data_IF_740786903653
#
_entry.id   IF_740786903653
#
_cell.length_a   1.000
_cell.length_b   1.000
_cell.length_c   1.000
_cell.angle_alpha   90.00
_cell.angle_beta   90.00
_cell.angle_gamma   90.00
#
_symmetry.space_group_name_H-M   'P 1'
#
loop_
_entity.id
_entity.type
_entity.pdbx_description
1 polymer ?
#
# COMPACT_ATOMS: atom_id res chain seq x y z
N UNK A 1 0.85 13.18 -28.79
CA UNK A 1 0.37 12.15 -27.26
C UNK A 1 0.96 13.12 -26.23
N UNK A 2 0.39 12.63 -25.05
CA UNK A 2 -0.16 13.48 -23.96
C UNK A 2 1.12 13.31 -22.94
N UNK A 3 1.73 14.12 -22.18
CA UNK A 3 2.59 14.04 -21.34
C UNK A 3 1.78 13.39 -20.21
N UNK A 4 2.51 13.13 -18.98
CA UNK A 4 1.92 12.73 -17.94
C UNK A 4 2.56 13.42 -16.59
N UNK A 5 2.15 13.72 -15.72
CA UNK A 5 2.97 14.23 -14.62
C UNK A 5 2.24 13.71 -13.03
N UNK A 6 3.10 12.88 -12.15
CA UNK A 6 2.58 12.54 -10.77
C UNK A 6 2.93 13.43 -9.94
N UNK A 7 2.56 14.01 -9.31
CA UNK A 7 3.30 14.51 -7.70
C UNK A 7 2.69 14.42 -6.81
N UNK A 8 3.34 13.85 -5.77
CA UNK A 8 3.22 13.78 -4.19
C UNK A 8 4.03 14.01 -2.99
N UNK A 9 3.67 14.39 -1.83
CA UNK A 9 4.01 14.99 -0.95
C UNK A 9 3.51 13.98 0.37
N UNK A 10 4.89 13.49 0.96
CA UNK A 10 4.79 12.33 2.29
C UNK A 10 5.95 13.20 3.27
N UNK A 11 5.01 12.81 5.00
CA UNK A 11 5.80 13.19 5.89
C UNK A 11 6.44 11.42 6.65
N UNK A 12 7.75 11.90 6.76
CA UNK A 12 7.95 10.68 7.28
C UNK A 12 9.34 10.89 8.40
N UNK A 13 8.99 10.40 9.57
CA UNK A 13 9.26 10.22 10.34
C UNK A 13 10.89 9.83 10.81
N UNK A 14 11.17 10.36 10.06
CA UNK A 14 13.00 10.17 9.82
C UNK A 14 14.27 11.79 9.72
N UNK A 15 15.12 11.72 9.72
CA UNK A 15 16.26 12.99 9.34
C UNK A 15 16.56 12.43 7.67
N UNK A 16 16.30 13.82 7.08
CA UNK A 16 16.48 14.20 5.63
C UNK A 16 17.61 12.81 5.38
N UNK A 17 18.83 12.74 6.17
CA UNK A 17 20.15 12.34 6.08
C UNK A 17 20.01 10.29 5.68
N UNK A 18 18.65 10.07 6.74
CA UNK A 18 17.97 8.52 6.76
C UNK A 18 17.25 8.50 5.56
N UNK A 19 16.39 9.32 5.34
CA UNK A 19 15.21 9.46 3.88
C UNK A 19 16.36 9.22 2.68
N UNK A 20 17.45 9.89 2.70
CA UNK A 20 18.16 9.99 1.43
C UNK A 20 18.58 8.90 1.41
N UNK A 21 19.42 8.20 2.48
CA UNK A 21 20.44 7.00 2.24
C UNK A 21 19.71 5.96 1.89
N UNK A 22 18.30 5.58 2.26
CA UNK A 22 17.33 4.85 1.89
C UNK A 22 16.91 4.71 0.56
N UNK A 23 17.08 6.14 -0.71
CA UNK A 23 16.95 5.74 -2.02
C UNK A 23 18.79 5.61 -2.14
N UNK A 24 19.59 5.70 -1.85
CA UNK A 24 20.87 6.15 -2.10
C UNK A 24 22.03 4.80 -1.87
N UNK A 25 21.58 4.10 -0.75
CA UNK A 25 22.48 3.49 -0.04
C UNK A 25 21.75 1.85 -0.72
N UNK A 26 22.45 0.92 -1.48
CA UNK A 26 22.34 -0.15 -2.09
C UNK A 26 21.93 -1.60 -1.40
N UNK A 27 21.98 -1.39 -0.14
CA UNK A 27 21.53 -2.81 0.83
C UNK A 27 20.07 -1.84 1.95
N UNK A 28 19.74 -0.58 1.57
CA UNK A 28 18.91 0.45 2.32
C UNK A 28 17.92 0.18 1.01
N UNK A 29 18.27 0.51 -0.15
CA UNK A 29 17.16 0.40 -1.53
C UNK A 29 16.73 -1.17 -1.65
N UNK A 30 17.92 -2.00 -1.54
CA UNK A 30 17.13 -3.12 -1.88
C UNK A 30 16.12 -3.83 -0.30
N UNK A 31 16.47 -3.06 0.46
CA UNK A 31 15.53 -3.73 1.83
C UNK A 31 14.01 -3.48 1.67
N UNK A 32 13.59 -2.56 0.91
CA UNK A 32 11.77 -1.99 1.01
C UNK A 32 11.33 -1.62 -0.39
N UNK A 33 12.58 -1.25 -1.48
CA UNK A 33 11.61 -1.18 -2.96
C UNK A 33 12.56 -2.08 -4.05
N UNK A 34 13.78 -2.74 -4.07
CA UNK A 34 13.86 -3.42 -5.34
C UNK A 34 14.68 -4.83 -4.93
N UNK A 35 15.00 -5.81 -5.38
CA UNK A 35 15.70 -6.63 -4.90
C UNK A 35 16.81 -7.03 -5.49
N UNK A 36 17.35 -5.74 -6.55
CA UNK A 36 19.16 -5.79 -6.77
C UNK A 36 18.79 -3.95 -7.32
N UNK A 37 20.02 -3.79 -6.65
CA UNK A 37 20.78 -2.37 -7.05
C UNK A 37 22.09 -2.41 -7.18
N UNK A 38 22.69 -1.05 -8.05
CA UNK A 38 23.85 -0.80 -8.42
C UNK A 38 23.60 0.88 -8.92
N UNK A 39 24.30 1.24 -7.62
CA UNK A 39 24.34 3.04 -7.44
C UNK A 39 26.09 3.29 -7.92
N UNK A 40 26.01 4.51 -8.60
CA UNK A 40 27.21 5.21 -8.42
C UNK A 40 26.23 6.86 -8.36
N UNK A 41 26.33 7.55 -7.01
CA UNK A 41 26.05 8.55 -6.86
C UNK A 41 26.90 9.63 -6.79
N UNK A 42 26.80 10.10 -8.39
CA UNK A 42 27.29 11.30 -8.98
C UNK A 42 26.23 11.64 -10.06
N UNK A 43 25.91 12.76 -10.86
CA UNK A 43 25.44 13.15 -11.71
C UNK A 43 26.25 12.22 -13.18
N UNK A 44 25.34 11.50 -14.15
CA UNK A 44 25.74 10.86 -14.89
C UNK A 44 25.92 9.61 -14.85
N UNK A 45 26.21 9.36 -13.58
CA UNK A 45 26.49 7.74 -12.61
C UNK A 45 24.77 7.13 -12.89
N UNK A 46 25.42 5.53 -13.01
CA UNK A 46 24.48 4.76 -12.48
C UNK A 46 23.82 4.71 -11.42
N UNK A 47 21.71 4.84 -11.68
CA UNK A 47 21.36 4.77 -10.79
C UNK A 47 19.55 2.98 -11.35
N UNK A 48 21.00 2.38 -10.91
CA UNK A 48 20.34 1.22 -11.72
C UNK A 48 19.39 -0.01 -10.32
N UNK A 49 17.98 -0.51 -10.40
CA UNK A 49 17.32 -1.08 -9.73
C UNK A 49 16.41 -2.16 -10.57
N UNK A 50 16.37 -3.19 -10.05
CA UNK A 50 15.96 -4.44 -10.47
C UNK A 50 14.91 -5.24 -10.13
N UNK A 51 14.10 -6.29 -10.66
CA UNK A 51 13.23 -7.16 -10.29
C UNK A 51 12.04 -7.45 -10.01
N UNK A 52 12.00 -8.48 -9.20
CA UNK A 52 10.10 -8.75 -9.51
C UNK A 52 9.33 -7.68 -8.87
N UNK A 53 10.08 -7.06 -7.98
CA UNK A 53 9.16 -6.07 -6.93
C UNK A 53 9.07 -4.61 -7.47
N UNK A 54 9.89 -4.58 -8.92
CA UNK A 54 10.17 -3.08 -9.61
C UNK A 54 9.33 -3.15 -10.70
N UNK A 55 8.50 -2.40 -11.35
CA UNK A 55 7.55 -2.22 -12.93
C UNK A 55 8.82 -2.12 -13.69
N UNK A 56 8.60 -2.79 -14.73
CA UNK A 56 9.25 -2.53 -15.79
C UNK A 56 10.77 -3.29 -15.94
N UNK A 57 11.46 -3.37 -14.72
CA UNK A 57 12.77 -4.12 -14.55
C UNK A 57 13.01 -5.29 -13.80
N UNK A 58 12.13 -6.20 -14.39
CA UNK A 58 11.39 -7.29 -13.50
C UNK A 58 13.10 -8.29 -13.33
N UNK A 59 13.65 -8.12 -14.87
CA UNK A 59 14.94 -9.30 -14.79
C UNK A 59 16.03 -8.35 -14.56
N UNK A 60 16.75 -7.34 -15.25
CA UNK A 60 17.65 -6.54 -15.01
C UNK A 60 17.57 -5.37 -15.28
N UNK A 61 18.84 -4.63 -15.08
CA UNK A 61 19.05 -3.31 -15.17
C UNK A 61 18.90 -2.91 -16.46
N UNK A 62 18.70 -1.16 -17.12
CA UNK A 62 18.12 -0.88 -18.12
C UNK A 62 19.89 0.16 -18.13
N UNK A 63 20.87 0.61 -18.91
CA UNK A 63 21.72 1.14 -19.23
C UNK A 63 21.25 2.77 -19.28
N UNK A 64 19.95 2.67 -18.92
CA UNK A 64 19.51 4.28 -19.06
C UNK A 64 19.73 4.79 -17.76
N UNK A 65 19.36 4.02 -17.14
CA UNK A 65 18.72 4.27 -15.75
C UNK A 65 20.11 4.85 -15.38
N UNK A 66 19.82 6.47 -14.98
CA UNK A 66 21.03 7.04 -14.49
C UNK A 66 20.72 8.25 -13.46
N UNK A 67 21.45 8.68 -12.30
CA UNK A 67 21.26 10.20 -11.86
C UNK A 67 21.69 11.07 -12.42
N UNK A 68 20.57 11.77 -12.73
CA UNK A 68 20.12 13.52 -13.33
C UNK A 68 21.03 14.27 -12.61
N UNK A 69 20.21 14.61 -11.16
CA UNK A 69 20.82 15.47 -10.55
C UNK A 69 21.11 15.47 -9.05
N UNK A 70 21.98 15.73 -8.53
CA UNK A 70 22.39 14.79 -6.63
C UNK A 70 23.35 15.78 -5.82
N UNK A 71 22.31 16.48 -5.20
CA UNK A 71 22.45 17.32 -4.16
C UNK A 71 21.79 16.76 -2.60
N UNK A 72 22.84 16.08 -2.12
CA UNK A 72 22.81 15.43 -1.03
C UNK A 72 22.44 16.51 0.65
N UNK A 73 21.97 16.33 1.48
CA UNK A 73 20.74 14.82 1.33
C UNK A 73 19.50 15.37 0.61
N UNK A 74 19.28 16.63 -0.19
CA UNK A 74 18.17 17.27 -0.30
C UNK A 74 17.40 17.20 -1.63
N UNK A 75 18.08 16.46 -2.61
CA UNK A 75 17.64 16.34 -4.44
C UNK A 75 18.32 15.17 -4.38
N UNK A 76 17.33 14.02 -5.08
CA UNK A 76 17.83 13.17 -5.54
C UNK A 76 17.01 12.98 -7.53
N UNK A 77 17.67 12.86 -8.69
CA UNK A 77 16.53 13.25 -9.66
C UNK A 77 17.55 11.59 -10.45
N UNK A 78 16.52 11.04 -10.75
CA UNK A 78 16.82 9.68 -11.98
C UNK A 78 16.21 9.70 -13.00
N UNK A 79 16.59 9.08 -14.41
CA UNK A 79 16.08 8.25 -15.17
C UNK A 79 15.24 7.04 -14.47
N UNK A 80 14.29 6.72 -14.96
CA UNK A 80 13.39 5.86 -15.20
C UNK A 80 12.57 4.98 -16.35
N UNK A 81 14.03 4.07 -17.43
CA UNK A 81 13.51 3.61 -18.42
C UNK A 81 12.02 2.69 -18.00
N UNK A 82 11.11 2.78 -18.51
CA UNK A 82 10.38 1.31 -18.91
C UNK A 82 10.36 0.75 -20.05
N UNK A 83 11.23 -0.41 -19.38
CA UNK A 83 11.38 -1.15 -20.94
C UNK A 83 10.02 -1.60 -21.11
N UNK A 84 9.56 -1.66 -22.57
CA UNK A 84 8.37 -2.56 -23.15
C UNK A 84 7.19 -1.26 -23.18
N UNK A 85 7.37 0.03 -22.66
CA UNK A 85 6.67 1.36 -23.20
C UNK A 85 7.68 2.15 -24.28
N UNK A 86 7.83 1.44 -25.27
CA UNK A 86 8.32 1.94 -26.49
C UNK A 86 9.90 3.01 -26.40
N UNK A 87 10.29 2.42 -25.16
CA UNK A 87 11.59 3.62 -24.59
C UNK A 87 11.64 4.42 -24.19
N UNK A 88 10.47 4.40 -23.81
CA UNK A 88 9.97 6.34 -22.68
C UNK A 88 10.82 5.77 -21.48
N UNK A 89 11.68 6.92 -21.53
CA UNK A 89 12.47 7.49 -20.72
C UNK A 89 11.76 8.34 -19.93
N UNK A 90 11.28 7.79 -18.42
CA UNK A 90 10.90 8.74 -17.44
C UNK A 90 11.74 9.12 -16.36
N UNK A 91 11.39 10.69 -15.74
CA UNK A 91 11.79 11.02 -14.91
C UNK A 91 11.77 11.35 -13.57
N UNK A 92 12.31 10.88 -12.30
CA UNK A 92 12.09 10.87 -10.79
C UNK A 92 12.75 12.17 -10.64
N UNK A 93 12.07 12.88 -9.92
CA UNK A 93 12.80 14.28 -8.80
C UNK A 93 12.30 14.06 -7.61
N UNK A 94 13.35 13.82 -6.69
CA UNK A 94 12.90 13.79 -5.17
C UNK A 94 13.22 14.55 -4.51
N UNK A 95 12.69 15.59 -3.36
CA UNK A 95 13.19 16.69 -2.48
C UNK A 95 12.72 16.21 -1.31
N UNK A 96 13.90 16.78 -0.28
CA UNK A 96 14.12 15.95 0.92
C UNK A 96 13.89 17.30 1.82
N UNK A 97 13.03 18.14 2.56
CA UNK A 97 13.59 18.76 3.23
C UNK A 97 12.98 18.29 4.64
N UNK A 98 13.71 19.08 5.61
CA UNK A 98 13.68 18.90 7.18
C UNK A 98 12.46 19.32 7.87
N UNK A 99 11.78 18.90 7.98
CA UNK A 99 10.03 19.50 8.93
C UNK A 99 10.51 20.49 9.97
N UNK A 100 9.78 21.50 9.76
CA UNK A 100 10.15 22.55 10.68
C UNK A 100 9.45 22.29 12.38
N UNK A 101 8.23 21.47 12.40
CA UNK A 101 8.21 21.19 13.64
C UNK A 101 8.81 20.11 14.20
N UNK A 102 9.54 20.58 15.22
CA UNK A 102 10.45 20.26 16.19
C UNK A 102 9.82 19.68 17.21
N UNK A 103 8.47 19.30 17.47
CA UNK A 103 7.78 18.77 18.82
C UNK A 103 7.66 16.89 18.28
N UNK A 104 7.85 16.70 17.05
CA UNK A 104 7.36 15.56 16.55
C UNK A 104 8.64 14.81 16.40
N UNK A 105 10.04 15.28 16.53
CA UNK A 105 11.69 14.62 16.56
C UNK A 105 11.91 14.98 15.42
N UNK A 106 12.65 14.09 14.47
CA UNK A 106 13.33 14.37 13.46
C UNK A 106 12.19 13.74 12.16
N UNK A 107 11.71 14.92 11.71
CA UNK A 107 11.31 14.89 9.94
C UNK A 107 11.38 15.22 8.88
N UNK A 108 11.02 14.61 8.13
CA UNK A 108 11.27 14.70 6.12
C UNK A 108 10.15 14.94 5.91
N UNK A 109 9.90 16.47 5.33
CA UNK A 109 8.76 16.63 3.67
C UNK A 109 9.66 15.98 2.90
N UNK A 110 9.00 14.48 2.24
CA UNK A 110 9.70 14.01 0.53
C UNK A 110 8.40 15.23 -0.03
N UNK A 111 8.69 15.54 -1.00
CA UNK A 111 8.10 15.35 -2.14
C UNK A 111 8.55 15.26 -3.67
N UNK A 112 7.79 14.59 -4.24
CA UNK A 112 8.31 13.39 -5.35
C UNK A 112 7.83 14.34 -6.84
N UNK A 113 7.95 14.02 -7.89
CA UNK A 113 7.03 14.15 -9.37
C UNK A 113 7.87 13.24 -10.04
N UNK A 114 7.18 12.26 -10.77
CA UNK A 114 7.13 11.36 -11.77
C UNK A 114 7.02 11.90 -13.31
N UNK A 115 7.86 12.26 -13.98
CA UNK A 115 7.51 13.16 -15.22
C UNK A 115 7.87 11.78 -16.26
N UNK A 116 5.89 11.76 -17.33
CA UNK A 116 6.44 11.42 -18.36
C UNK A 116 6.23 11.70 -19.52
N UNK A 117 7.27 12.07 -19.98
CA UNK A 117 7.35 13.23 -22.05
C UNK A 117 5.95 12.62 -22.79
N UNK A 118 5.64 11.57 -22.22
CA UNK A 118 4.39 10.60 -22.96
C UNK A 118 3.75 9.83 -22.09
N UNK A 119 2.66 9.73 -21.72
CA UNK A 119 1.39 8.86 -21.15
C UNK A 119 1.88 7.26 -21.49
N UNK A 120 2.45 6.74 -20.53
CA UNK A 120 2.30 5.11 -20.73
C UNK A 120 0.73 4.53 -21.61
N UNK A 121 1.09 3.69 -22.64
CA UNK A 121 0.03 2.87 -23.51
C UNK A 121 -1.12 2.36 -22.20
N UNK A 122 -1.39 2.42 -21.36
CA UNK A 122 -1.85 1.63 -20.22
C UNK A 122 -3.51 1.99 -20.44
N UNK A 123 -4.23 1.52 -19.77
CA UNK A 123 -5.39 1.90 -18.97
C UNK A 123 -5.11 2.97 -17.77
N UNK A 124 -5.98 4.20 -17.87
CA UNK A 124 -5.57 4.95 -16.86
C UNK A 124 -4.43 4.81 -16.10
N UNK A 125 -3.54 5.29 -16.99
CA UNK A 125 -2.04 5.71 -16.32
C UNK A 125 -1.65 6.67 -15.36
N UNK A 126 -2.31 7.67 -15.21
CA UNK A 126 -2.06 8.40 -13.76
C UNK A 126 -2.54 7.65 -12.38
N UNK A 127 -3.72 6.97 -12.41
CA UNK A 127 -4.15 6.08 -11.52
C UNK A 127 -3.04 5.05 -11.11
N UNK A 128 -2.52 4.28 -12.31
CA UNK A 128 -1.50 2.99 -12.29
C UNK A 128 0.09 3.93 -11.48
N UNK A 129 0.85 5.13 -11.75
CA UNK A 129 1.56 5.67 -11.23
C UNK A 129 1.16 6.33 -9.83
N UNK A 130 0.21 6.80 -9.57
CA UNK A 130 -0.37 7.62 -7.88
C UNK A 130 -0.49 5.44 -6.98
N UNK A 131 -1.14 4.58 -7.35
CA UNK A 131 -0.51 3.69 -7.42
C UNK A 131 0.48 2.75 -6.54
N UNK A 132 1.30 2.96 -7.62
CA UNK A 132 2.90 2.52 -7.78
C UNK A 132 3.94 3.63 -6.98
N UNK A 133 3.31 4.20 -7.06
CA UNK A 133 3.67 5.06 -5.60
C UNK A 133 3.59 5.35 -4.37
N UNK A 134 1.91 5.08 -4.32
CA UNK A 134 1.80 4.30 -2.75
C UNK A 134 2.27 3.29 -2.41
N UNK A 135 2.41 2.16 -2.91
CA UNK A 135 3.36 0.74 -2.51
C UNK A 135 4.62 1.41 -2.00
N UNK A 136 5.40 2.35 -2.95
CA UNK A 136 6.62 2.26 -2.67
C UNK A 136 6.72 2.94 -1.30
N UNK A 137 5.81 4.36 -1.02
CA UNK A 137 5.51 4.93 0.12
C UNK A 137 5.16 4.50 1.23
N UNK A 138 4.33 3.61 0.95
CA UNK A 138 3.93 2.71 2.16
C UNK A 138 5.28 1.71 2.71
N UNK A 139 5.77 1.40 1.85
CA UNK A 139 7.28 0.27 2.15
C UNK A 139 8.11 1.32 2.57
N UNK A 140 8.40 2.71 2.41
CA UNK A 140 9.61 3.30 2.66
C UNK A 140 9.04 3.53 3.59
N UNK A 141 8.02 4.00 4.26
CA UNK A 141 7.55 4.09 5.73
C UNK A 141 7.61 3.18 6.76
N UNK A 142 7.39 1.61 6.42
CA UNK A 142 7.75 0.81 7.03
C UNK A 142 9.03 0.83 7.18
N UNK A 143 9.69 0.57 6.32
CA UNK A 143 11.27 0.78 6.06
C UNK A 143 12.08 1.66 7.61
N UNK A 144 11.40 2.80 7.28
CA UNK A 144 11.75 3.67 8.38
C UNK A 144 11.70 3.52 9.82
N UNK A 145 10.64 2.96 10.18
CA UNK A 145 10.02 2.37 11.26
C UNK A 145 10.15 1.28 12.08
N UNK A 146 11.22 0.32 11.28
CA UNK A 146 12.07 -0.95 11.32
C UNK A 146 10.39 -2.06 11.05
N UNK A 147 9.66 -1.81 10.51
CA UNK A 147 8.58 -2.43 10.94
C UNK A 147 8.73 -3.72 9.36
N UNK A 148 7.84 -4.19 8.81
CA UNK A 148 7.26 -5.37 7.96
C UNK A 148 7.28 -4.71 6.49
N UNK A 149 8.02 -4.82 5.27
CA UNK A 149 7.82 -4.10 4.07
C UNK A 149 6.59 -5.44 3.32
N UNK A 150 5.64 -4.87 2.18
CA UNK A 150 5.31 -5.62 1.30
C UNK A 150 5.21 -5.32 -0.01
N UNK A 151 6.27 -5.92 -0.24
CA UNK A 151 7.01 -5.55 -2.06
C UNK A 151 6.49 -6.33 -3.05
N UNK A 152 5.79 -5.56 -4.00
CA UNK A 152 4.57 -6.13 -5.17
C UNK A 152 5.56 -7.28 -5.90
N UNK A 153 5.01 -8.22 -6.09
CA UNK A 153 5.34 -8.98 -7.59
C UNK A 153 4.40 -8.79 -8.95
N UNK A 154 5.13 -7.99 -9.16
CA UNK A 154 4.83 -7.41 -10.84
C UNK A 154 5.13 -8.94 -11.61
N UNK A 155 5.70 -9.94 -11.44
CA UNK A 155 5.33 -11.00 -12.28
C UNK A 155 4.12 -12.13 -12.22
N UNK A 156 3.30 -11.29 -10.71
CA UNK A 156 2.41 -12.60 -10.47
C UNK A 156 1.46 -12.02 -11.37
N UNK A 157 0.73 -13.15 -12.30
CA UNK A 157 -0.68 -13.01 -12.58
C UNK A 157 -2.16 -12.92 -12.44
N UNK A 158 -2.07 -13.15 -10.78
CA UNK A 158 -3.01 -13.31 -10.12
C UNK A 158 -3.05 -12.39 -8.95
N UNK A 159 -2.58 -11.31 -8.56
CA UNK A 159 -2.45 -10.50 -7.57
C UNK A 159 -3.57 -10.55 -6.83
N UNK A 160 -3.13 -10.29 -5.24
CA UNK A 160 -4.22 -10.61 -4.16
C UNK A 160 -3.32 -10.22 -3.21
N UNK A 161 -3.83 -9.96 -1.78
CA UNK A 161 -3.57 -9.48 -0.47
C UNK A 161 -3.83 -11.21 0.16
N UNK A 162 -2.99 -11.81 0.71
CA UNK A 162 -3.51 -12.66 1.66
C UNK A 162 -2.27 -12.10 3.01
N UNK A 163 -3.07 -12.10 4.18
CA UNK A 163 -2.33 -11.94 5.26
C UNK A 163 -3.72 -12.75 6.43
N UNK A 164 -2.89 -13.22 7.58
CA UNK A 164 -3.10 -14.18 8.42
C UNK A 164 -2.67 -13.67 10.23
N UNK A 165 -3.74 -13.98 11.22
CA UNK A 165 -3.26 -13.62 12.73
C UNK A 165 -3.69 -14.38 13.30
N UNK A 166 -3.13 -14.91 14.53
CA UNK A 166 -3.69 -15.86 15.39
C UNK A 166 -4.29 -14.67 16.89
N UNK A 167 -5.46 -15.06 17.38
CA UNK A 167 -5.97 -14.37 17.92
C UNK A 167 -5.93 -15.24 19.00
N UNK A 168 -6.06 -14.94 20.28
CA UNK A 168 -5.94 -15.94 21.90
C UNK A 168 -7.32 -15.24 21.93
N UNK A 169 -8.42 -16.10 21.37
CA UNK A 169 -10.19 -16.32 21.84
C UNK A 169 -10.72 -17.09 20.96
N UNK A 170 -11.35 -18.08 21.06
CA UNK A 170 -12.82 -18.66 20.51
C UNK A 170 -13.16 -18.23 19.17
N UNK A 171 -13.28 -18.81 18.12
CA UNK A 171 -14.37 -17.95 16.73
C UNK A 171 -15.59 -16.96 16.98
N UNK A 172 -16.68 -17.61 17.98
CA UNK A 172 -17.45 -16.98 18.29
C UNK A 172 -17.04 -15.49 18.33
N UNK A 173 -16.03 -15.01 19.50
CA UNK A 173 -15.62 -13.49 19.99
C UNK A 173 -14.99 -13.16 18.59
N UNK A 174 -14.21 -13.64 18.08
CA UNK A 174 -13.73 -12.98 17.13
C UNK A 174 -14.68 -12.32 15.66
N UNK A 175 -15.57 -13.65 15.26
CA UNK A 175 -16.79 -13.55 14.26
C UNK A 175 -17.36 -12.43 15.23
N UNK A 176 -18.07 -12.16 16.23
CA UNK A 176 -18.60 -11.39 16.90
C UNK A 176 -18.53 -9.48 16.65
N UNK A 177 -17.07 -9.77 16.90
CA UNK A 177 -16.08 -8.37 16.40
C UNK A 177 -16.00 -8.22 14.96
N UNK A 178 -16.04 -9.24 14.24
CA UNK A 178 -16.63 -8.73 12.77
C UNK A 178 -17.59 -8.32 12.46
N UNK A 179 -18.74 -8.52 13.04
CA UNK A 179 -20.61 -8.03 13.01
C UNK A 179 -21.05 -6.78 13.51
N UNK A 180 -20.71 -6.82 14.66
CA UNK A 180 -21.30 -5.87 16.01
C UNK A 180 -20.82 -4.59 15.20
N UNK A 181 -21.81 -3.37 15.25
CA UNK A 181 -21.63 -2.26 14.83
C UNK A 181 -20.36 -1.06 16.09
N UNK A 182 -20.96 -1.95 17.19
CA UNK A 182 -19.98 -0.99 18.29
C UNK A 182 -18.19 -1.60 18.31
N UNK A 183 -18.43 -2.79 18.12
CA UNK A 183 -17.09 -3.68 18.01
C UNK A 183 -15.90 -2.96 17.22
N UNK A 184 -16.95 -3.03 15.92
CA UNK A 184 -16.41 -2.45 14.55
C UNK A 184 -15.86 -1.12 14.74
N UNK A 185 -16.38 -0.17 15.40
CA UNK A 185 -16.02 1.27 15.62
C UNK A 185 -14.91 1.38 16.53
N UNK A 186 -14.84 0.20 16.93
CA UNK A 186 -13.46 0.51 18.29
C UNK A 186 -12.07 -0.05 17.31
N UNK A 187 -11.77 -0.79 16.66
CA UNK A 187 -10.93 -1.26 15.45
C UNK A 187 -10.88 -1.14 14.05
N UNK A 188 -11.82 -0.86 13.64
CA UNK A 188 -11.57 -0.92 11.79
C UNK A 188 -12.25 0.32 11.55
N UNK A 189 -14.09 0.61 11.86
CA UNK A 189 -14.77 1.51 11.64
C UNK A 189 -15.03 2.90 12.25
N UNK A 190 -15.17 3.90 11.31
CA UNK A 190 -15.66 5.32 11.60
C UNK A 190 -16.66 5.21 12.00
N UNK A 191 -18.28 5.02 11.55
CA UNK A 191 -19.64 4.78 11.51
C UNK A 191 -20.13 3.37 11.37
N UNK A 192 -19.81 2.18 12.03
CA UNK A 192 -19.88 1.05 11.24
C UNK A 192 -21.74 1.18 11.08
N UNK A 193 -22.30 0.35 10.20
CA UNK A 193 -23.58 -0.24 9.86
C UNK A 193 -23.43 -1.88 9.43
N UNK A 194 -24.07 -2.32 10.30
CA UNK A 194 -24.47 -3.98 9.78
C UNK A 194 -25.67 -4.62 9.67
N UNK A 195 -26.14 -5.04 8.91
CA UNK A 195 -27.25 -6.15 8.96
C UNK A 195 -26.52 -7.51 8.23
N UNK A 196 -26.61 -8.10 9.29
CA UNK A 196 -25.66 -9.81 9.31
C UNK A 196 -26.34 -10.32 8.69
N UNK A 197 -26.58 -10.44 7.63
CA UNK A 197 -27.28 -11.50 7.00
C UNK A 197 -26.66 -11.30 4.68
N UNK A 198 -26.24 -12.32 4.35
CA UNK A 198 -26.47 -12.14 3.11
C UNK A 198 -27.03 -11.12 2.65
N UNK A 199 -26.59 -10.10 1.27
CA UNK A 199 -26.76 -9.50 0.75
C UNK A 199 -27.18 -7.90 1.53
N UNK A 200 -26.93 -8.16 2.89
CA UNK A 200 -27.26 -6.96 3.97
C UNK A 200 -25.77 -5.66 3.71
N UNK A 201 -26.46 -4.97 4.44
CA UNK A 201 -25.55 -3.64 4.45
C UNK A 201 -24.30 -3.85 5.45
N UNK A 202 -22.96 -3.73 4.67
CA UNK A 202 -21.89 -3.57 5.76
C UNK A 202 -21.10 -2.39 5.41
N UNK A 203 -20.95 -1.30 6.20
CA UNK A 203 -20.22 -0.23 5.79
C UNK A 203 -19.89 0.11 7.31
N UNK A 204 -18.43 0.51 7.25
CA UNK A 204 -17.17 1.14 7.80
C UNK A 204 -17.60 2.40 8.50
N UNK A 205 -18.06 3.37 7.57
CA UNK A 205 -18.42 4.46 7.24
C UNK A 205 -17.45 5.64 6.84
N UNK A 206 -16.44 5.27 6.31
CA UNK A 206 -15.44 5.65 5.78
C UNK A 206 -15.45 6.61 4.45
N UNK A 207 -14.77 7.83 4.61
CA UNK A 207 -15.07 8.80 3.20
C UNK A 207 -13.41 9.35 3.21
N UNK A 208 -13.20 9.37 1.83
CA UNK A 208 -12.06 9.96 1.26
C UNK A 208 -12.37 11.14 0.71
N UNK A 209 -11.52 12.42 0.46
CA UNK A 209 -11.24 13.09 -0.62
C UNK A 209 -10.46 12.74 -1.68
N UNK A 210 -11.14 12.35 -3.10
CA UNK A 210 -10.10 12.07 -4.10
C UNK A 210 -10.25 13.31 -5.12
N UNK A 211 -9.22 13.66 -5.47
CA UNK A 211 -9.05 14.89 -6.13
C UNK A 211 -10.51 16.10 -6.19
N UNK A 212 -10.45 16.35 -5.23
CA UNK A 212 -11.78 17.68 -4.55
C UNK A 212 -13.10 17.01 -4.48
N UNK A 213 -13.24 15.51 -4.14
CA UNK A 213 -14.76 14.84 -4.39
C UNK A 213 -14.95 13.73 -3.25
N UNK A 214 -15.73 14.08 -2.42
CA UNK A 214 -16.05 12.85 -1.53
C UNK A 214 -16.27 11.82 -1.87
N UNK A 215 -15.46 10.79 -1.56
CA UNK A 215 -16.23 9.55 -1.90
C UNK A 215 -16.18 8.65 -0.74
N UNK A 216 -17.39 7.55 -0.67
CA UNK A 216 -17.26 6.25 0.23
C UNK A 216 -16.04 5.71 0.16
N UNK A 217 -15.74 5.09 1.18
CA UNK A 217 -15.03 4.09 1.78
C UNK A 217 -15.17 3.07 1.94
N UNK A 218 -14.55 1.36 1.71
CA UNK A 218 -15.20 0.72 2.41
C UNK A 218 -16.24 -0.06 1.55
N UNK A 219 -16.42 -1.50 2.43
CA UNK A 219 -17.22 -2.64 1.62
C UNK A 219 -18.84 -1.77 1.80
N UNK A 220 -19.73 -2.36 1.13
CA UNK A 220 -21.17 -1.68 0.76
C UNK A 220 -22.22 -2.81 1.50
N UNK A 221 -21.63 -4.37 1.67
CA UNK A 221 -22.73 -5.56 1.67
C UNK A 221 -21.75 -6.55 1.60
N UNK A 222 -22.71 -7.38 2.23
CA UNK A 222 -22.19 -9.11 2.55
C UNK A 222 -22.37 -9.73 1.46
N UNK A 223 -21.92 -10.29 0.86
CA UNK A 223 -21.80 -11.23 0.00
C UNK A 223 -21.51 -12.62 0.23
N UNK A 224 -20.99 -13.30 1.31
CA UNK A 224 -21.58 -14.65 2.04
C UNK A 224 -20.94 -14.42 3.80
N UNK A 225 -21.95 -15.14 4.40
CA UNK A 225 -21.84 -14.99 5.93
C UNK A 225 -22.22 -16.70 6.22
N UNK A 226 -20.92 -16.89 6.94
CA UNK A 226 -20.56 -18.55 7.40
C UNK A 226 -20.33 -18.26 9.09
N UNK A 227 -21.75 -18.30 10.18
CA UNK A 227 -21.09 -18.22 11.47
C UNK A 227 -20.49 -19.02 11.81
N UNK A 228 -19.38 -18.21 12.78
CA UNK A 228 -18.14 -18.11 13.49
C UNK A 228 -17.02 -18.84 12.32
N UNK A 229 -16.89 -18.80 10.97
CA UNK A 229 -16.36 -19.36 9.82
C UNK A 229 -15.63 -18.14 9.01
N UNK A 230 -16.62 -18.22 8.45
CA UNK A 230 -16.64 -16.88 6.99
C UNK A 230 -17.50 -15.63 6.87
N UNK A 231 -16.80 -14.58 6.95
CA UNK A 231 -17.33 -13.29 6.20
C UNK A 231 -16.53 -13.04 4.79
N UNK A 232 -17.06 -12.37 3.80
CA UNK A 232 -17.52 -12.10 2.53
C UNK A 232 -17.73 -10.79 2.38
N UNK A 233 -17.32 -9.89 1.86
CA UNK A 233 -18.13 -8.19 1.49
C UNK A 233 -17.37 -7.86 0.20
N UNK A 234 -18.53 -7.66 -0.43
CA UNK A 234 -17.56 -6.60 -1.33
C UNK A 234 -16.71 -5.40 -0.92
N UNK A 235 -16.02 -4.95 -2.38
CA UNK A 235 -15.15 -3.62 -1.98
C UNK A 235 -14.96 -2.94 -3.14
N UNK A 236 -15.60 -2.13 -3.27
CA UNK A 236 -15.43 -1.14 -4.18
C UNK A 236 -14.31 -0.43 -4.73
N UNK A 237 -14.11 0.19 -5.62
CA UNK A 237 -12.93 1.09 -6.02
C UNK A 237 -13.03 2.35 -5.11
N UNK A 238 -11.63 2.49 -4.13
CA UNK A 238 -11.82 3.36 -3.06
C UNK A 238 -11.72 5.18 -3.85
N UNK A 239 -11.50 4.88 -5.62
CA UNK A 239 -11.67 6.32 -5.81
C UNK A 239 -12.84 6.77 -6.03
N UNK A 240 -13.44 5.77 -5.57
CA UNK A 240 -15.21 5.96 -6.24
C UNK A 240 -15.46 5.79 -8.07
N UNK A 241 -14.81 5.14 -8.72
CA UNK A 241 -15.07 4.64 -10.33
C UNK A 241 -15.53 3.58 -9.90
N UNK A 242 -17.25 3.81 -10.82
CA UNK A 242 -18.06 2.69 -10.89
C UNK A 242 -17.85 2.25 -12.04
N UNK A 243 -17.09 1.90 -12.83
CA UNK A 243 -16.92 1.36 -14.10
C UNK A 243 -15.80 0.49 -13.18
N UNK A 244 -14.88 0.37 -12.23
CA UNK A 244 -14.66 -1.10 -12.17
C UNK A 244 -14.86 -2.16 -11.32
N UNK A 245 -14.91 -3.21 -11.95
CA UNK A 245 -15.38 -4.09 -10.89
C UNK A 245 -14.94 -4.16 -9.12
N UNK A 246 -15.79 -4.26 -8.92
CA UNK A 246 -15.74 -4.55 -6.95
C UNK A 246 -14.92 -5.97 -6.65
N UNK A 247 -13.94 -5.43 -5.61
CA UNK A 247 -13.21 -6.59 -5.09
C UNK A 247 -13.52 -7.55 -4.05
N UNK A 248 -13.13 -8.61 -3.76
CA UNK A 248 -14.00 -9.05 -2.40
C UNK A 248 -12.93 -9.10 -1.45
N UNK A 249 -13.43 -9.04 0.00
CA UNK A 249 -12.66 -8.92 1.20
C UNK A 249 -13.21 -10.25 2.04
N UNK A 250 -12.48 -11.18 2.14
CA UNK A 250 -12.50 -12.44 2.98
C UNK A 250 -11.94 -12.67 4.10
N UNK A 251 -12.95 -12.72 5.64
CA UNK A 251 -12.23 -13.02 6.63
C UNK A 251 -12.86 -14.61 7.09
N UNK A 252 -11.41 -15.29 7.10
CA UNK A 252 -11.80 -16.58 7.06
C UNK A 252 -11.22 -17.09 8.49
N UNK A 253 -11.90 -17.94 9.18
CA UNK A 253 -11.60 -18.26 11.06
C UNK A 253 -11.68 -19.59 11.21
N UNK A 254 -10.48 -20.23 11.50
CA UNK A 254 -9.95 -21.32 11.79
C UNK A 254 -9.76 -21.94 13.69
N UNK A 255 -10.65 -22.47 14.30
CA UNK A 255 -9.75 -22.82 15.28
C UNK A 255 -8.78 -23.39 15.52
N UNK A 256 -8.26 -23.10 16.18
CA UNK A 256 -6.28 -23.92 16.92
C UNK A 256 -6.21 -24.07 18.41
N UNK A 257 -6.89 -25.06 18.59
CA UNK A 257 -7.25 -25.31 19.92
C UNK A 257 -8.06 -23.96 20.84
N UNK A 258 -7.77 -23.53 21.73
CA UNK A 258 -9.09 -22.35 22.45
C UNK A 258 -8.57 -20.72 21.37
N UNK A 259 -7.54 -20.79 20.46
CA UNK A 259 -6.96 -19.70 19.53
C UNK A 259 -7.93 -19.60 18.27
N UNK A 260 -7.70 -18.49 17.59
CA UNK A 260 -8.41 -18.17 15.99
C UNK A 260 -7.45 -18.30 15.24
N UNK A 261 -7.06 -19.03 14.05
CA UNK A 261 -6.51 -18.27 13.19
C UNK A 261 -7.43 -17.46 12.58
N UNK A 262 -7.51 -16.16 11.84
CA UNK A 262 -7.84 -15.14 11.13
C UNK A 262 -6.88 -15.03 9.77
N UNK A 263 -7.64 -15.68 8.84
CA UNK A 263 -6.75 -15.39 7.25
C UNK A 263 -8.07 -14.56 6.75
N UNK A 264 -7.58 -13.08 6.23
CA UNK A 264 -7.86 -12.14 5.14
C UNK A 264 -7.49 -12.21 3.91
N UNK A 265 -8.37 -12.12 3.05
CA UNK A 265 -8.12 -12.82 1.56
C UNK A 265 -8.72 -10.88 0.82
N UNK A 266 -7.74 -10.23 0.09
CA UNK A 266 -8.42 -9.20 -0.67
C UNK A 266 -7.96 -9.77 -2.35
N UNK A 267 -9.00 -9.67 -2.98
CA UNK A 267 -8.87 -10.10 -4.48
C UNK A 267 -10.33 -10.40 -5.35
N UNK A 268 -10.15 -10.24 -6.56
CA UNK A 268 -9.10 -10.05 -7.29
C UNK A 268 -8.86 -9.01 -7.25
N UNK A 269 -7.28 -8.67 -8.00
CA UNK A 269 -6.53 -7.67 -8.56
C UNK A 269 -6.55 -7.48 -10.05
N UNK A 270 -7.27 -6.86 -10.75
CA UNK A 270 -6.36 -6.77 -12.28
C UNK A 270 -4.94 -6.49 -12.41
N UNK A 271 -4.25 -5.40 -11.96
CA UNK A 271 -2.84 -5.33 -11.62
C UNK A 271 -2.34 -5.36 -10.55
N UNK A 272 -0.70 -5.60 -10.55
CA UNK A 272 -0.27 -5.88 -9.23
C UNK A 272 -0.26 -4.03 -8.59
N UNK A 273 -0.19 -3.03 -9.21
CA UNK A 273 -0.47 -1.69 -9.08
C UNK A 273 -2.00 -1.11 -8.10
N UNK A 274 -3.01 -2.31 -8.41
CA UNK A 274 -4.07 -2.12 -8.06
C UNK A 274 -4.05 -2.67 -6.59
N UNK A 275 -3.48 -3.33 -6.29
CA UNK A 275 -2.91 -4.18 -4.72
C UNK A 275 -2.44 -2.51 -3.90
N UNK A 276 -2.29 -1.83 -4.46
CA UNK A 276 -1.90 -0.29 -3.97
C UNK A 276 -1.47 -0.65 -2.37
N UNK A 277 -1.74 -0.36 -1.63
CA UNK A 277 -0.93 0.34 0.22
C UNK A 277 -2.07 -0.49 0.87
N UNK A 278 -2.81 -1.60 0.36
CA UNK A 278 -3.83 -2.45 1.20
C UNK A 278 -3.05 -3.34 1.81
N UNK A 279 -1.81 -3.90 1.51
CA UNK A 279 -1.41 -4.44 2.40
C UNK A 279 -0.87 -4.36 3.98
N UNK A 280 -0.31 -2.94 3.90
CA UNK A 280 0.02 -2.01 5.28
C UNK A 280 -1.40 -1.85 5.69
N UNK A 281 -2.68 -1.38 5.27
CA UNK A 281 -3.72 -1.22 5.32
C UNK A 281 -4.35 -2.44 6.64
N UNK A 282 -4.08 -3.50 5.81
CA UNK A 282 -4.64 -4.54 6.31
C UNK A 282 -4.07 -5.51 7.64
N UNK A 283 -2.38 -5.50 7.44
CA UNK A 283 -1.42 -5.46 8.45
C UNK A 283 -2.43 -4.74 9.61
N UNK A 284 -2.11 -3.56 9.79
CA UNK A 284 -3.04 -2.57 10.82
C UNK A 284 -4.46 -3.23 11.40
N UNK A 285 -5.50 -3.17 10.34
CA UNK A 285 -6.34 -3.46 11.27
C UNK A 285 -7.08 -5.02 11.61
N UNK A 286 -5.74 -6.02 11.29
CA UNK A 286 -5.56 -7.03 11.52
C UNK A 286 -4.90 -7.26 13.10
N UNK A 287 -3.88 -6.55 12.99
CA UNK A 287 -3.48 -6.48 14.88
C UNK A 287 -4.34 -5.54 15.69
N UNK A 288 -5.48 -4.74 15.32
CA UNK A 288 -6.39 -3.72 15.98
C UNK A 288 -7.41 -4.73 16.13
N UNK A 289 -7.88 -6.01 15.27
CA UNK A 289 -8.72 -6.63 15.63
C UNK A 289 -8.02 -7.72 16.55
N UNK A 290 -6.68 -7.97 16.66
CA UNK A 290 -6.36 -9.33 17.72
C UNK A 290 -6.09 -8.36 19.23
N UNK A 291 -5.64 -6.69 18.74
CA UNK A 291 -5.79 -6.26 20.26
C UNK A 291 -7.32 -5.84 20.93
N UNK A 292 -7.92 -5.32 20.39
CA UNK A 292 -9.32 -5.57 20.48
C UNK A 292 -10.45 -6.78 21.40
N UNK A 293 -9.72 -8.06 20.48
CA UNK A 293 -10.57 -9.30 20.93
C UNK A 293 -9.99 -9.89 22.47
N UNK A 294 -8.69 -10.08 22.44
CA UNK A 294 -8.05 -10.29 23.60
C UNK A 294 -7.84 -9.62 24.85
N UNK A 295 -8.36 -8.04 24.36
CA UNK A 295 -8.79 -7.23 25.57
C UNK A 295 -9.71 -7.25 25.91
N UNK A 296 -10.87 -7.38 25.37
CA UNK A 296 -12.09 -7.95 25.91
C UNK A 296 -12.22 -9.33 26.31
N UNK A 297 -11.42 -10.13 26.09
CA UNK A 297 -11.30 -11.67 26.79
C UNK A 297 -11.12 -11.74 28.25
N UNK A 298 -9.94 -10.90 28.73
CA UNK A 298 -9.46 -11.10 29.73
C UNK A 298 -10.17 -10.09 31.12
N UNK A 299 -11.10 -9.68 30.53
CA UNK A 299 -12.98 -9.11 31.53
C UNK A 299 -13.52 -9.96 32.13
N UNK A 300 -13.26 -11.30 31.89
CA UNK A 300 -14.24 -11.84 32.09
C UNK A 300 -13.73 -13.19 32.98
#
# INVERSE_FOLDING_TARGET
MTELNHEFTETLNAAPERVFAAFTDEAQLTSWFAQSADLELREGGAFRFWGRSTWQTPFRWSAHQKVLRLQAPGLLAFSWPLDGLDGLDSEVTLTLVKDEDESAGARTVLKGRHHFPQAPSIDRPLDFVDDLWRIALANLRAYLAGGEVYPPDFSDAAPRVRQAVTIDAPRHKVFHALLNPDALNLWIAAKAVVEPHQEGRYSYGWSYDVRGRTVAGGPTQILEVVENTKLVTDWPDWRGDASRPATRVSWVLEAIGDQTRVTLIHEPFERTTDVSDYPHGWAHFLAGLKQHVESTSTST
#
